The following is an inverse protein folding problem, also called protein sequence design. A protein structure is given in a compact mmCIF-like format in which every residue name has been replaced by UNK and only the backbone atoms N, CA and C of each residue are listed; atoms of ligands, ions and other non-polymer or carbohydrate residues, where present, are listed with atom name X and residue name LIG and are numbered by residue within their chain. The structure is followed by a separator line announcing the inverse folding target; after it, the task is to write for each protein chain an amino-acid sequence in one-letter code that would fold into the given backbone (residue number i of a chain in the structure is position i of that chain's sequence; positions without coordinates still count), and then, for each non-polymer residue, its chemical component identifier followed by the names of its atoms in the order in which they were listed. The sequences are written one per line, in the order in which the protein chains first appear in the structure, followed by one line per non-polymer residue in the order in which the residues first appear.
data_IF_767002230778
#
_entry.id   IF_767002230778
#
_cell.length_a   1.000
_cell.length_b   1.000
_cell.length_c   1.000
_cell.angle_alpha   90.00
_cell.angle_beta   90.00
_cell.angle_gamma   90.00
#
_symmetry.space_group_name_H-M   'P 1'
#
loop_
_entity.id
_entity.type
_entity.pdbx_description
1 polymer ?
#
# COMPACT_ATOMS: atom_id res chain seq x y z
N UNK A 1 -15.78 -3.38 -3.55
CA UNK A 1 -14.78 -3.88 -3.38
C UNK A 1 -13.54 -2.85 -4.10
N UNK A 2 -12.67 -2.26 -3.16
CA UNK A 2 -11.92 -1.41 -3.59
C UNK A 2 -10.34 -2.54 -3.90
N UNK A 3 -9.83 -1.59 -5.22
CA UNK A 3 -8.96 -2.62 -5.96
C UNK A 3 -7.87 -1.43 -5.24
N UNK A 4 -6.25 -2.07 -5.32
CA UNK A 4 -5.50 -1.42 -4.86
C UNK A 4 -4.91 -0.10 -5.68
N UNK A 5 -5.15 -0.57 -6.64
CA UNK A 5 -4.46 0.34 -7.64
C UNK A 5 -5.60 1.87 -7.70
N UNK A 6 -6.96 2.00 -7.62
CA UNK A 6 -7.58 2.49 -7.15
C UNK A 6 -7.47 3.81 -5.59
N UNK A 7 -6.41 3.13 -4.81
CA UNK A 7 -6.30 4.14 -3.71
C UNK A 7 -5.89 4.91 -4.05
N UNK A 8 -6.51 5.96 -3.00
CA UNK A 8 -5.58 7.72 -3.19
C UNK A 8 -5.43 7.90 -1.82
N UNK A 9 -4.05 8.90 -2.43
CA UNK A 9 -3.33 9.62 -1.55
C UNK A 9 -4.36 9.67 0.16
N UNK A 10 -2.82 9.31 0.62
CA UNK A 10 -3.94 9.37 2.39
C UNK A 10 -4.61 8.01 2.72
N UNK A 11 -4.54 7.23 1.78
CA UNK A 11 -4.90 5.91 2.25
C UNK A 11 -4.25 5.21 3.43
N UNK A 12 -5.03 4.93 4.59
CA UNK A 12 -4.37 4.41 5.54
C UNK A 12 -4.50 2.61 5.41
N UNK A 13 -2.76 2.73 5.40
CA UNK A 13 -2.71 0.77 4.81
C UNK A 13 -1.97 0.36 6.01
N UNK A 14 -2.08 -1.18 5.85
CA UNK A 14 -1.31 -2.24 6.33
C UNK A 14 0.04 -2.51 5.73
N UNK A 15 1.27 -2.47 6.62
CA UNK A 15 2.26 -3.22 5.68
C UNK A 15 2.31 -4.68 6.26
N UNK A 16 2.11 -5.41 5.29
CA UNK A 16 2.52 -6.87 5.59
C UNK A 16 3.35 -7.17 6.02
N UNK A 17 4.48 -6.65 5.33
CA UNK A 17 5.92 -7.25 5.73
C UNK A 17 6.18 -7.10 7.09
N UNK A 18 6.24 -5.18 7.70
CA UNK A 18 6.56 -5.12 9.35
C UNK A 18 5.01 -5.17 10.44
N UNK A 19 3.99 -5.47 9.29
CA UNK A 19 2.96 -5.54 9.97
C UNK A 19 2.50 -4.19 10.87
N UNK A 20 3.26 -2.93 10.30
CA UNK A 20 3.15 -1.91 10.98
C UNK A 20 1.56 -1.01 9.74
N UNK A 21 1.09 -0.09 10.66
CA UNK A 21 0.18 0.95 10.11
C UNK A 21 0.89 2.10 8.86
N UNK A 22 0.52 2.58 8.25
CA UNK A 22 1.10 3.66 7.32
C UNK A 22 0.10 4.67 6.61
N UNK A 23 0.36 5.54 5.59
CA UNK A 23 -0.25 6.41 5.12
C UNK A 23 -0.05 6.07 3.36
N UNK A 24 -0.50 5.93 2.47
CA UNK A 24 -0.30 5.51 0.95
C UNK A 24 -0.05 7.30 0.55
N UNK A 25 1.25 7.48 0.23
CA UNK A 25 1.37 8.74 -0.40
C UNK A 25 1.49 8.57 -2.00
N UNK A 26 1.86 7.54 -2.63
CA UNK A 26 1.40 7.02 -4.58
C UNK A 26 1.90 5.93 -4.72
N UNK A 27 1.02 5.56 -5.95
CA UNK A 27 1.71 4.07 -6.73
C UNK A 27 2.26 4.52 -7.86
N UNK A 28 2.82 3.51 -8.15
CA UNK A 28 3.71 3.99 -9.81
C UNK A 28 3.92 2.40 -10.34
N UNK A 29 4.04 2.17 -11.77
CA UNK A 29 4.40 1.12 -12.17
C UNK A 29 5.76 1.15 -12.74
N UNK A 30 6.88 -0.05 -12.37
CA UNK A 30 7.78 -0.28 -13.29
C UNK A 30 7.19 -1.61 -14.20
N UNK A 31 8.40 -0.97 -15.01
CA UNK A 31 7.82 -2.05 -16.76
C UNK A 31 9.42 -2.89 -16.93
N UNK A 32 9.07 -3.82 -16.98
CA UNK A 32 10.60 -4.97 -17.15
C UNK A 32 10.41 -5.59 -18.55
N UNK A 33 11.60 -6.36 -19.27
CA UNK A 33 11.39 -6.97 -20.46
C UNK A 33 10.00 -8.20 -20.07
N UNK A 34 10.18 -8.80 -19.11
CA UNK A 34 8.76 -9.96 -18.79
C UNK A 34 7.80 -9.47 -17.73
N UNK A 35 7.37 -8.36 -18.25
CA UNK A 35 5.93 -7.78 -17.43
C UNK A 35 6.26 -6.59 -16.47
N UNK A 36 5.36 -6.51 -15.51
CA UNK A 36 5.60 -4.92 -14.90
C UNK A 36 5.36 -5.32 -13.38
N UNK A 37 5.54 -4.49 -12.66
CA UNK A 37 5.07 -4.44 -11.40
C UNK A 37 4.74 -2.93 -10.66
N UNK A 38 3.61 -2.99 -9.82
CA UNK A 38 3.72 -1.90 -9.12
C UNK A 38 4.14 -1.66 -7.95
N UNK A 39 4.41 -0.60 -7.53
CA UNK A 39 5.08 -0.26 -6.16
C UNK A 39 3.70 1.10 -5.53
N UNK A 40 4.22 1.32 -4.39
CA UNK A 40 3.98 2.35 -3.73
C UNK A 40 4.44 3.01 -2.65
N UNK A 41 4.66 4.46 -2.54
CA UNK A 41 5.61 4.96 -1.11
C UNK A 41 4.45 5.51 -0.32
N UNK A 42 5.12 4.89 1.05
CA UNK A 42 4.30 5.05 1.93
C UNK A 42 5.13 5.62 2.88
N UNK A 43 4.35 6.49 4.29
CA UNK A 43 4.74 6.86 4.93
C UNK A 43 4.42 6.19 6.40
N UNK A 44 5.01 6.08 7.21
CA UNK A 44 5.44 5.27 8.66
C UNK A 44 4.62 6.59 10.19
N UNK A 45 4.50 5.51 10.77
CA UNK A 45 3.74 6.28 11.74
C UNK A 45 4.99 7.45 12.77
N UNK A 46 5.90 7.12 12.39
CA UNK A 46 7.21 8.10 12.58
C UNK A 46 6.99 9.18 11.29
N UNK A 47 6.51 9.22 10.34
CA UNK A 47 6.81 10.37 9.42
C UNK A 47 8.11 9.70 8.65
N UNK A 48 8.65 8.66 8.48
CA UNK A 48 9.40 8.06 7.45
C UNK A 48 8.92 7.55 6.73
N UNK A 49 9.04 7.27 5.04
CA UNK A 49 8.80 7.36 3.67
C UNK A 49 9.45 5.79 3.71
N UNK A 50 9.06 5.33 2.94
CA UNK A 50 9.53 3.83 2.88
C UNK A 50 8.76 3.58 0.95
N UNK A 51 9.55 2.19 0.34
CA UNK A 51 8.76 1.81 -0.99
C UNK A 51 8.48 0.71 -0.90
N UNK A 52 7.66 0.00 -1.48
CA UNK A 52 7.41 -1.60 -1.36
C UNK A 52 6.37 -1.68 -2.36
N UNK A 53 6.48 -3.19 -2.66
CA UNK A 53 5.73 -3.28 -3.80
C UNK A 53 4.20 -3.05 -3.23
N UNK A 54 3.53 -2.93 -4.37
CA UNK A 54 1.92 -2.79 -4.15
C UNK A 54 0.92 -3.80 -3.70
N UNK A 55 1.41 -4.95 -3.59
CA UNK A 55 0.64 -6.47 -3.24
C UNK A 55 1.06 -6.65 -1.43
N UNK A 56 2.44 -6.01 -1.40
CA UNK A 56 2.42 -6.20 0.45
C UNK A 56 1.43 -5.20 1.08
N UNK A 57 0.87 -4.78 1.10
CA UNK A 57 0.25 -3.34 1.52
C UNK A 57 -1.32 -3.82 1.73
N UNK A 58 -1.83 -3.64 2.71
CA UNK A 58 -3.53 -3.50 2.56
C UNK A 58 -4.57 -2.47 3.13
N UNK A 59 -5.27 -2.44 2.35
CA UNK A 59 -6.11 -0.85 2.86
C UNK A 59 -6.62 -1.27 4.23
N UNK A 60 -6.73 -0.51 5.06
CA UNK A 60 -7.12 -0.88 6.70
C UNK A 60 -8.63 -1.02 6.49
N UNK A 61 -9.30 -0.95 5.27
CA UNK A 61 -11.22 -0.99 5.71
C UNK A 61 -11.18 -1.87 4.82
N UNK A 62 -10.26 -2.91 4.19
CA UNK A 62 -10.58 -4.61 4.12
C UNK A 62 -9.99 -5.12 5.40
N UNK A 63 -9.13 -4.63 6.06
CA UNK A 63 -8.71 -5.47 7.42
C UNK A 63 -9.99 -5.53 8.45
N UNK A 64 -10.63 -4.02 8.41
CA UNK A 64 -11.94 -3.58 9.57
C UNK A 64 -12.89 -4.24 9.28
N UNK A 65 -12.77 -5.14 7.90
CA UNK A 65 -14.10 -5.62 7.59
C UNK A 65 -14.52 -6.93 8.39
N UNK A 66 -12.95 -7.74 8.31
CA UNK A 66 -13.04 -9.08 8.76
C UNK A 66 -13.77 -8.44 10.56
N UNK A 67 -13.78 -7.86 10.93
CA UNK A 67 -13.86 -7.60 12.45
C UNK A 67 -15.85 -7.36 12.53
N UNK A 68 -16.23 -7.29 11.67
CA UNK A 68 -17.37 -7.56 11.44
C UNK A 68 -18.21 -9.22 11.89
#
# INVERSE_FOLDING_TARGET
MTKKLDLLFGTKILNRQTNEIGLLIKTWKNEFANGSIWFATCVDTKGKRYHIELDEIVPMEEVNDFEE
#
